data_IF_555253842499
#
_entry.id   IF_555253842499
#
_cell.length_a   1.000
_cell.length_b   1.000
_cell.length_c   1.000
_cell.angle_alpha   90.00
_cell.angle_beta   90.00
_cell.angle_gamma   90.00
#
_symmetry.space_group_name_H-M   'P 1'
#
loop_
_entity.id
_entity.type
_entity.pdbx_description
1 polymer ?
#
# COMPACT_ATOMS: atom_id res chain seq x y z
N UNK A 1 28.55 45.99 3.83
CA UNK A 1 27.26 46.11 5.02
C UNK A 1 25.99 45.78 3.55
N UNK A 2 25.51 44.18 3.88
CA UNK A 2 24.69 44.17 2.74
C UNK A 2 22.75 44.25 3.75
N UNK A 3 22.06 44.93 3.09
CA UNK A 3 20.88 45.01 4.26
C UNK A 3 19.88 43.97 4.53
N UNK A 4 19.18 44.63 5.41
CA UNK A 4 18.77 43.98 6.85
C UNK A 4 17.14 44.12 6.31
N UNK A 5 16.92 43.51 5.02
CA UNK A 5 15.66 43.37 4.29
C UNK A 5 15.12 42.34 4.49
N UNK A 6 15.25 41.69 6.12
CA UNK A 6 14.87 40.37 6.20
C UNK A 6 14.07 40.35 7.40
N UNK A 7 12.82 40.94 7.01
CA UNK A 7 11.53 41.21 8.13
C UNK A 7 10.20 41.39 6.80
N UNK A 8 9.63 40.26 6.39
CA UNK A 8 8.51 39.83 6.19
C UNK A 8 8.00 38.46 5.87
N UNK A 9 8.04 37.73 6.74
CA UNK A 9 8.04 36.33 6.42
C UNK A 9 7.14 35.89 8.18
N UNK A 10 6.48 36.67 8.75
CA UNK A 10 5.52 36.23 9.61
C UNK A 10 4.54 36.18 9.78
N UNK A 11 3.65 35.73 8.57
CA UNK A 11 2.34 35.53 8.62
C UNK A 11 1.65 34.50 7.89
N UNK A 12 2.72 33.67 6.92
CA UNK A 12 2.34 32.67 5.93
C UNK A 12 2.34 31.47 6.59
N UNK A 13 3.07 31.35 7.88
CA UNK A 13 3.54 29.77 8.60
C UNK A 13 2.24 29.50 9.56
N UNK A 14 1.45 30.36 9.84
CA UNK A 14 0.60 30.02 11.37
C UNK A 14 -0.76 29.19 10.91
N UNK A 15 -0.65 28.16 10.42
CA UNK A 15 -1.44 27.07 10.23
C UNK A 15 -1.18 25.97 9.27
N UNK A 16 0.22 26.34 8.41
CA UNK A 16 0.41 24.96 7.38
C UNK A 16 0.97 24.05 8.50
N UNK A 17 0.83 22.70 7.76
CA UNK A 17 1.40 21.52 8.54
C UNK A 17 2.41 20.97 7.37
N UNK A 18 3.67 20.84 7.78
CA UNK A 18 4.43 20.56 6.71
C UNK A 18 5.24 19.14 7.41
N UNK A 19 5.29 18.24 6.86
CA UNK A 19 6.19 16.94 7.07
C UNK A 19 4.93 15.64 6.87
N UNK A 20 5.55 14.41 7.59
CA UNK A 20 4.34 13.51 7.74
C UNK A 20 4.25 12.72 8.79
N UNK A 21 2.92 12.84 9.26
CA UNK A 21 2.02 12.66 10.78
C UNK A 21 1.34 11.13 10.56
N UNK A 22 2.01 10.59 12.08
CA UNK A 22 1.41 9.41 12.09
C UNK A 22 -0.29 9.06 12.04
N UNK A 23 -0.61 8.44 11.41
CA UNK A 23 -2.06 8.11 11.13
C UNK A 23 -2.83 6.91 10.77
N UNK A 24 -3.87 6.69 11.57
CA UNK A 24 -4.91 5.25 11.04
C UNK A 24 -5.73 5.33 10.22
N UNK A 25 -6.06 4.61 9.63
CA UNK A 25 -7.24 4.52 8.37
C UNK A 25 -8.15 4.27 8.92
N UNK A 26 -9.45 5.49 8.26
CA UNK A 26 -10.72 4.95 9.63
C UNK A 26 -12.05 4.86 8.18
N UNK A 27 -11.81 4.97 6.85
CA UNK A 27 -12.79 4.77 6.45
C UNK A 27 -12.18 4.48 4.88
N UNK A 28 -12.52 3.95 4.20
CA UNK A 28 -11.91 3.18 2.80
C UNK A 28 -12.83 3.06 1.67
N UNK A 29 -13.91 3.34 1.79
CA UNK A 29 -15.46 3.68 1.31
C UNK A 29 -15.41 5.25 0.13
N UNK A 30 -14.33 5.35 -0.71
CA UNK A 30 -14.19 6.48 -1.25
C UNK A 30 -15.27 6.42 -2.49
N UNK A 31 -16.24 7.39 -2.17
CA UNK A 31 -17.55 7.26 -3.17
C UNK A 31 -16.67 8.10 -4.75
N UNK A 32 -16.02 8.34 -4.48
CA UNK A 32 -14.94 8.77 -6.23
C UNK A 32 -14.37 7.37 -6.61
N UNK A 33 -13.89 6.37 -6.18
CA UNK A 33 -13.17 5.48 -6.07
C UNK A 33 -11.72 5.49 -6.85
N UNK A 34 -11.31 6.60 -5.99
CA UNK A 34 -9.58 7.22 -6.28
C UNK A 34 -8.64 6.62 -5.56
N UNK A 35 -9.22 6.08 -4.33
CA UNK A 35 -8.23 4.89 -3.40
C UNK A 35 -7.97 6.12 -2.58
N UNK A 36 -8.95 6.72 -2.32
CA UNK A 36 -8.58 8.14 -1.20
C UNK A 36 -9.31 7.40 0.41
N UNK A 37 -8.87 7.88 1.54
CA UNK A 37 -8.86 7.60 2.75
C UNK A 37 -9.36 8.22 3.96
N UNK A 38 -10.52 8.24 4.66
CA UNK A 38 -10.71 8.75 5.57
C UNK A 38 -9.35 8.60 6.49
N UNK A 39 -8.09 9.10 7.03
CA UNK A 39 -7.52 9.03 8.17
C UNK A 39 -8.14 9.89 9.61
N UNK A 40 -7.32 8.96 10.75
CA UNK A 40 -7.86 9.67 11.70
C UNK A 40 -6.15 9.98 12.52
N UNK A 41 -5.17 11.89 12.19
CA UNK A 41 -4.43 11.88 12.68
C UNK A 41 -4.22 12.66 13.59
N UNK A 42 -4.18 11.98 14.87
CA UNK A 42 -3.67 12.08 16.13
C UNK A 42 -3.32 13.41 16.48
N UNK A 43 -2.00 14.21 16.28
CA UNK A 43 -0.88 14.57 16.44
C UNK A 43 -1.49 15.97 15.76
N UNK A 44 -2.62 15.91 14.51
CA UNK A 44 -3.18 17.79 13.88
C UNK A 44 -4.46 17.29 13.81
N UNK A 45 -5.29 16.91 13.64
CA UNK A 45 -6.86 17.03 13.76
C UNK A 45 -7.47 16.65 15.21
N UNK A 46 -7.04 15.64 15.94
CA UNK A 46 -7.23 14.86 17.20
C UNK A 46 -7.99 13.45 16.84
N UNK A 47 -8.52 13.18 17.97
CA UNK A 47 -8.60 11.52 18.28
C UNK A 47 -10.33 11.80 18.12
N UNK A 48 -10.89 10.47 17.42
CA UNK A 48 -12.51 10.65 17.02
C UNK A 48 -13.20 10.50 16.29
N UNK A 49 -14.53 10.33 15.88
CA UNK A 49 -14.72 10.18 14.29
C UNK A 49 -15.15 11.63 13.74
N UNK A 50 -15.25 12.47 14.35
CA UNK A 50 -15.76 13.96 14.28
C UNK A 50 -14.21 14.99 14.08
N UNK A 51 -13.27 14.13 13.81
CA UNK A 51 -12.15 14.88 14.23
C UNK A 51 -11.38 14.02 12.74
N UNK A 52 -11.93 12.76 11.98
CA UNK A 52 -11.33 12.53 10.86
C UNK A 52 -11.06 12.88 9.39
N UNK A 53 -9.59 13.00 9.07
CA UNK A 53 -9.84 14.05 7.57
C UNK A 53 -10.60 13.84 6.92
N UNK A 54 -10.58 15.27 5.52
CA UNK A 54 -11.19 14.91 4.04
C UNK A 54 -10.69 13.68 3.73
N UNK A 55 -11.40 13.03 2.24
CA UNK A 55 -10.82 12.12 1.60
C UNK A 55 -9.14 12.45 1.70
N UNK A 56 -8.22 11.54 1.80
CA UNK A 56 -6.89 11.44 1.72
C UNK A 56 -6.72 11.27 0.41
N UNK A 57 -5.83 11.72 -0.35
CA UNK A 57 -5.14 11.65 -1.62
C UNK A 57 -4.53 10.69 -1.92
N UNK A 58 -4.12 9.17 -2.82
CA UNK A 58 -3.27 8.21 -2.11
C UNK A 58 -1.92 8.98 -2.99
N UNK A 59 -0.88 8.84 -2.47
CA UNK A 59 0.43 8.95 -3.15
C UNK A 59 0.97 7.28 -3.51
N UNK A 60 0.56 6.92 -4.75
CA UNK A 60 1.08 5.53 -4.60
C UNK A 60 2.02 5.26 -6.09
N UNK A 61 2.76 4.43 -5.93
CA UNK A 61 4.57 4.44 -6.51
C UNK A 61 4.19 4.47 -8.31
N UNK A 62 3.23 3.94 -8.50
CA UNK A 62 3.26 3.62 -10.28
C UNK A 62 1.35 3.82 -10.80
N UNK A 63 1.23 4.68 -11.36
CA UNK A 63 -0.18 4.77 -11.60
C UNK A 63 -0.44 6.14 -12.46
N UNK A 64 -1.58 6.60 -12.72
CA UNK A 64 -1.92 8.14 -13.12
C UNK A 64 -2.12 8.12 -14.40
N UNK A 65 -1.80 7.15 -15.20
CA UNK A 65 -2.41 6.89 -16.52
C UNK A 65 -3.63 5.75 -16.97
N UNK A 66 -4.29 5.88 -17.75
CA UNK A 66 -5.57 5.23 -18.27
C UNK A 66 -4.99 3.49 -17.89
N UNK A 67 -6.15 2.67 -17.24
CA UNK A 67 -5.79 0.82 -17.00
C UNK A 67 -4.08 0.99 -16.88
N UNK A 68 -3.40 1.22 -15.68
CA UNK A 68 -1.95 1.08 -15.56
C UNK A 68 -2.19 1.66 -13.94
N UNK A 69 -1.59 0.90 -12.75
CA UNK A 69 -0.98 1.50 -11.81
C UNK A 69 -0.66 0.02 -10.84
N UNK A 70 -0.07 1.19 -9.54
CA UNK A 70 0.26 -0.13 -8.26
C UNK A 70 -0.86 0.23 -7.40
N UNK A 71 -2.00 -0.77 -7.40
CA UNK A 71 -3.23 0.12 -6.65
C UNK A 71 -3.25 -1.20 -5.61
N UNK A 72 -2.15 -0.72 -4.27
CA UNK A 72 -2.35 -1.35 -2.97
C UNK A 72 -3.08 -0.65 -1.72
N UNK A 73 -4.40 -0.75 -1.48
CA UNK A 73 -5.22 0.09 -0.50
C UNK A 73 -5.24 -0.66 0.91
N UNK A 74 -4.53 0.16 1.85
CA UNK A 74 -4.72 -0.30 3.22
C UNK A 74 -6.26 -0.33 3.73
N UNK A 75 -6.16 -1.25 3.97
CA UNK A 75 -7.44 -1.88 5.10
C UNK A 75 -7.88 -0.83 6.23
N UNK A 76 -9.02 -0.79 6.82
CA UNK A 76 -9.39 -0.05 7.92
C UNK A 76 -8.79 -0.31 9.39
N UNK A 77 -8.23 -0.03 10.04
CA UNK A 77 -7.16 0.17 11.29
C UNK A 77 -5.85 0.33 10.78
N UNK A 78 -5.45 0.04 9.36
CA UNK A 78 -4.04 0.01 9.21
C UNK A 78 -3.25 1.15 9.44
N UNK A 79 -1.82 1.29 9.70
CA UNK A 79 -0.96 2.17 9.83
C UNK A 79 -0.45 3.03 8.83
N UNK A 80 -0.54 4.38 8.26
CA UNK A 80 -0.37 5.20 7.20
C UNK A 80 0.33 6.58 7.58
N UNK A 81 1.14 6.83 6.86
CA UNK A 81 1.68 8.35 6.92
C UNK A 81 0.92 9.17 6.27
N UNK A 82 0.27 10.41 6.66
CA UNK A 82 -0.32 11.26 6.41
C UNK A 82 0.38 12.54 5.88
N UNK A 83 0.30 13.28 4.93
CA UNK A 83 0.35 14.71 4.52
C UNK A 83 -0.04 15.25 4.10
N UNK A 84 0.19 17.06 3.90
CA UNK A 84 -0.92 17.93 3.33
C UNK A 84 -0.15 18.43 2.03
N UNK A 85 -1.35 18.62 1.37
CA UNK A 85 -0.93 19.58 0.34
C UNK A 85 -0.64 21.01 0.35
N UNK A 86 0.56 21.51 0.13
CA UNK A 86 1.08 23.07 0.67
C UNK A 86 1.06 22.60 2.11
N UNK A 87 0.99 21.85 3.04
CA UNK A 87 0.65 21.93 4.35
C UNK A 87 -0.36 22.47 4.46
N UNK A 88 -1.81 22.38 3.75
CA UNK A 88 -3.35 22.63 4.10
C UNK A 88 -4.01 21.37 4.27
N UNK A 89 -4.21 21.40 5.79
CA UNK A 89 -5.07 20.06 6.50
C UNK A 89 -6.46 19.88 6.10
N UNK A 90 -6.96 20.72 4.82
CA UNK A 90 -8.01 20.69 4.09
C UNK A 90 -7.51 19.57 3.24
N UNK A 91 -6.59 19.23 2.27
CA UNK A 91 -5.84 18.35 1.38
C UNK A 91 -5.16 17.57 1.76
N UNK A 92 -5.84 16.29 2.37
CA UNK A 92 -4.93 15.75 3.30
C UNK A 92 -4.22 14.50 2.06
N UNK A 93 -3.21 13.99 1.94
CA UNK A 93 -2.37 12.90 1.54
C UNK A 93 -1.85 11.98 2.17
N UNK A 94 -2.44 10.38 2.23
CA UNK A 94 -1.85 8.98 2.48
C UNK A 94 -0.74 8.79 1.38
N UNK A 95 0.37 8.42 2.76
CA UNK A 95 1.84 7.84 1.64
C UNK A 95 2.24 6.85 2.75
N UNK A 96 2.31 5.54 1.49
CA UNK A 96 2.90 4.45 2.51
C UNK A 96 2.47 3.90 3.53
N UNK A 97 3.13 3.09 4.34
CA UNK A 97 2.65 2.07 5.33
C UNK A 97 3.50 2.24 7.01
N UNK A 98 3.54 2.25 7.98
CA UNK A 98 4.02 2.40 9.06
C UNK A 98 3.70 1.00 10.06
N UNK A 99 4.59 0.54 10.73
CA UNK A 99 4.24 -0.35 11.76
C UNK A 99 4.21 -0.23 12.99
N UNK A 100 3.21 -0.23 13.31
CA UNK A 100 2.94 0.04 15.16
C UNK A 100 3.80 -0.53 16.18
N UNK A 101 3.96 -1.92 15.41
CA UNK A 101 4.49 -2.69 16.70
C UNK A 101 2.65 -3.27 17.36
N UNK A 102 2.06 -3.39 17.03
CA UNK A 102 0.79 -4.03 17.58
C UNK A 102 1.31 -5.47 17.70
N UNK A 103 0.08 -6.68 18.98
CA UNK A 103 0.14 -7.70 18.83
C UNK A 103 -1.56 -8.08 18.17
N UNK A 104 -1.52 -9.25 17.37
CA UNK A 104 -0.41 -9.40 16.60
C UNK A 104 0.67 -8.77 15.90
N UNK A 105 1.84 -9.21 15.73
CA UNK A 105 2.60 -8.39 14.28
C UNK A 105 1.85 -7.69 13.23
N UNK A 106 2.26 -6.60 12.94
CA UNK A 106 1.82 -6.71 11.11
C UNK A 106 2.80 -6.67 10.04
N UNK A 107 3.60 -6.75 10.86
CA UNK A 107 4.75 -7.84 9.81
C UNK A 107 4.54 -8.90 9.17
N UNK A 108 4.34 -9.33 8.07
CA UNK A 108 4.30 -10.92 7.71
C UNK A 108 5.02 -11.60 8.02
N UNK A 109 4.68 -12.71 8.24
CA UNK A 109 5.18 -13.66 9.25
C UNK A 109 6.49 -14.39 8.92
N UNK A 110 6.17 -14.32 6.98
CA UNK A 110 7.47 -15.22 6.17
C UNK A 110 8.64 -14.10 6.44
N UNK A 111 8.33 -12.69 6.27
CA UNK A 111 9.73 -11.42 6.63
C UNK A 111 9.85 -11.55 8.21
N UNK A 112 9.07 -12.07 9.27
CA UNK A 112 9.46 -11.81 10.47
C UNK A 112 10.57 -13.23 10.79
N UNK A 113 10.01 -14.52 10.04
CA UNK A 113 11.13 -15.29 10.24
C UNK A 113 12.27 -15.19 9.96
N UNK A 114 12.48 -14.47 8.50
CA UNK A 114 14.28 -14.19 7.64
C UNK A 114 13.91 -13.07 7.58
N UNK A 115 14.32 -11.82 7.86
CA UNK A 115 13.98 -10.33 7.96
C UNK A 115 15.18 -9.87 6.69
N UNK A 116 16.66 -10.58 6.68
CA UNK A 116 17.05 -9.92 6.34
C UNK A 116 17.28 -10.92 4.64
N UNK A 117 16.85 -11.85 4.34
CA UNK A 117 16.66 -12.64 3.18
C UNK A 117 15.37 -12.77 2.15
N UNK A 118 14.59 -12.35 3.16
CA UNK A 118 13.05 -12.76 2.79
C UNK A 118 12.34 -11.12 2.26
N UNK A 119 11.64 -11.12 1.21
CA UNK A 119 11.13 -10.28 0.74
C UNK A 119 9.52 -10.63 0.10
N UNK A 120 8.55 -10.10 0.58
CA UNK A 120 7.20 -10.41 0.43
C UNK A 120 5.88 -9.07 0.25
N UNK A 121 5.60 -9.40 -0.65
CA UNK A 121 4.00 -8.64 -0.61
C UNK A 121 2.89 -10.36 -0.32
N UNK A 122 2.24 -9.59 0.73
CA UNK A 122 1.05 -10.34 1.14
C UNK A 122 -0.50 -9.42 1.66
N UNK A 123 -1.44 -10.17 1.10
CA UNK A 123 -2.34 -9.66 1.04
C UNK A 123 -3.18 -10.25 2.61
N UNK A 124 -3.95 -9.51 3.09
CA UNK A 124 -4.92 -9.71 4.46
C UNK A 124 -5.38 -11.31 4.26
N UNK A 125 -6.02 -11.40 3.20
CA UNK A 125 -6.84 -12.78 2.51
C UNK A 125 -5.66 -14.14 2.24
N UNK A 126 -4.21 -13.07 2.46
CA UNK A 126 -3.41 -14.65 2.63
C UNK A 126 -2.09 -14.67 0.87
N UNK A 127 -3.09 -14.00 -0.04
CA UNK A 127 -2.26 -14.23 -1.26
C UNK A 127 -1.06 -14.26 -1.31
N UNK A 128 0.51 -14.26 -1.59
CA UNK A 128 1.63 -14.34 -1.37
C UNK A 128 2.89 -14.19 -2.76
N UNK A 129 3.27 -13.01 -2.98
CA UNK A 129 4.63 -13.29 -3.43
C UNK A 129 5.85 -12.69 -2.60
N UNK A 130 6.75 -13.92 -2.59
CA UNK A 130 7.95 -14.10 -1.77
C UNK A 130 8.97 -14.35 -2.52
N UNK A 131 10.20 -13.59 -2.37
CA UNK A 131 11.27 -13.52 -2.73
C UNK A 131 12.23 -14.18 -1.48
N UNK A 132 13.18 -15.28 -1.52
CA UNK A 132 13.98 -15.97 -0.39
C UNK A 132 15.57 -15.92 -1.02
N UNK A 133 15.87 -15.34 -0.45
CA UNK A 133 18.11 -14.93 -1.11
C UNK A 133 18.73 -15.90 0.07
N UNK A 134 18.07 -16.51 0.61
CA UNK A 134 19.39 -17.27 1.81
C UNK A 134 19.89 -18.05 0.66
N UNK A 135 21.33 -18.62 1.07
CA UNK A 135 22.08 -19.47 -0.09
C UNK A 135 22.40 -20.45 0.01
N UNK A 136 21.59 -21.05 0.67
CA UNK A 136 21.02 -22.46 0.73
C UNK A 136 19.61 -22.87 0.18
N UNK A 137 18.60 -21.79 0.52
CA UNK A 137 17.29 -21.80 0.15
C UNK A 137 16.88 -21.09 -0.83
N UNK A 138 17.63 -20.44 -1.60
CA UNK A 138 17.15 -19.46 -2.65
C UNK A 138 15.51 -19.68 -3.16
N UNK A 139 14.49 -19.23 -3.32
CA UNK A 139 13.37 -19.38 -4.08
C UNK A 139 12.53 -18.11 -4.06
N UNK A 140 11.48 -18.33 -5.38
CA UNK A 140 10.42 -17.41 -5.36
C UNK A 140 9.15 -18.54 -4.87
N UNK A 141 8.40 -18.29 -4.63
CA UNK A 141 7.13 -18.26 -3.93
C UNK A 141 5.62 -17.63 -4.06
N UNK A 142 5.14 -17.93 -5.07
CA UNK A 142 3.43 -17.34 -5.53
C UNK A 142 2.62 -18.40 -4.88
N UNK A 143 1.96 -18.16 -3.99
CA UNK A 143 0.74 -18.78 -3.54
C UNK A 143 -0.50 -17.64 -2.91
N UNK A 144 -1.64 -18.47 -3.37
CA UNK A 144 -2.77 -18.01 -3.25
C UNK A 144 -3.62 -18.84 -2.25
N UNK A 145 -4.32 -18.01 -1.63
CA UNK A 145 -5.57 -18.63 -0.66
C UNK A 145 -6.78 -19.01 -1.37
N UNK A 146 -6.95 -18.87 -2.86
CA UNK A 146 -8.02 -19.40 -3.53
C UNK A 146 -7.50 -19.84 -4.94
N UNK A 147 -7.73 -19.48 -5.95
CA UNK A 147 -7.31 -20.11 -7.62
C UNK A 147 -5.65 -18.86 -7.64
N UNK A 148 -5.04 -20.04 -8.59
CA UNK A 148 -4.15 -19.49 -8.83
C UNK A 148 -4.04 -19.26 -10.13
N UNK A 149 -4.12 -18.17 -11.49
CA UNK A 149 -4.46 -18.11 -12.37
C UNK A 149 -3.46 -17.39 -13.13
N UNK A 150 -2.78 -18.31 -14.34
CA UNK A 150 -1.65 -17.98 -15.36
C UNK A 150 -2.65 -17.48 -16.45
N UNK A 151 -2.73 -16.82 -17.51
CA UNK A 151 -3.67 -16.61 -18.50
C UNK A 151 -3.03 -15.46 -19.58
N UNK A 152 -2.53 -15.75 -20.60
CA UNK A 152 -2.66 -15.29 -21.96
C UNK A 152 -3.54 -14.36 -22.34
N UNK A 153 -4.67 -14.23 -22.06
CA UNK A 153 -6.10 -13.30 -22.33
C UNK A 153 -6.07 -13.99 -24.24
N UNK A 154 -5.62 -14.73 -24.29
CA UNK A 154 -6.17 -15.14 -25.64
C UNK A 154 -6.96 -16.93 -25.63
N UNK A 155 -6.95 -17.22 -24.34
CA UNK A 155 -7.75 -18.58 -24.36
C UNK A 155 -6.81 -19.50 -23.54
N UNK A 156 -5.49 -19.55 -23.67
CA UNK A 156 -5.00 -20.18 -22.88
C UNK A 156 -4.52 -19.64 -20.83
N UNK A 157 -4.67 -20.91 -20.31
CA UNK A 157 -4.52 -20.76 -18.98
C UNK A 157 -3.93 -21.96 -18.64
N UNK A 158 -2.94 -21.60 -17.54
CA UNK A 158 -2.99 -22.59 -16.78
C UNK A 158 -3.65 -22.29 -14.75
N UNK A 159 -4.04 -22.75 -14.07
CA UNK A 159 -5.20 -22.89 -13.16
C UNK A 159 -4.70 -23.73 -12.05
N UNK A 160 -4.42 -23.39 -10.86
CA UNK A 160 -4.52 -24.07 -9.54
C UNK A 160 -6.23 -23.81 -8.70
N UNK A 161 -6.43 -25.03 -8.82
CA UNK A 161 -7.63 -24.26 -7.70
C UNK A 161 -7.83 -26.05 -6.94
N UNK A 162 -8.44 -25.63 -5.78
CA UNK A 162 -8.58 -27.05 -4.51
C UNK A 162 -7.41 -28.01 -4.82
N UNK A 163 -6.62 -28.14 -4.71
CA UNK A 163 -5.25 -29.21 -5.35
C UNK A 163 -5.05 -29.40 -6.63
N UNK A 164 -6.06 -29.09 -7.79
CA UNK A 164 -6.22 -29.40 -9.29
C UNK A 164 -5.44 -28.37 -9.93
N UNK A 165 -4.79 -29.11 -10.94
CA UNK A 165 -4.17 -28.51 -11.63
C UNK A 165 -4.51 -28.33 -12.90
N UNK A 166 -5.02 -27.23 -13.74
CA UNK A 166 -5.72 -27.56 -15.22
C UNK A 166 -4.73 -26.84 -16.19
N UNK A 167 -4.81 -27.20 -17.14
CA UNK A 167 -3.95 -26.81 -18.16
C UNK A 167 -4.60 -26.78 -19.25
N UNK A 168 -5.10 -25.75 -19.64
CA UNK A 168 -6.05 -25.31 -20.88
C UNK A 168 -5.00 -24.58 -22.04
N UNK A 169 -4.74 -24.79 -23.86
CA UNK A 169 -4.52 -24.00 -24.21
C UNK A 169 -5.74 -23.93 -25.76
N UNK A 170 -5.39 -22.70 -26.04
CA UNK A 170 -6.17 -22.48 -27.50
C UNK A 170 -5.37 -22.68 -28.24
N UNK A 171 -4.53 -23.30 -28.84
CA UNK A 171 -3.58 -23.65 -29.66
C UNK A 171 -2.73 -25.27 -29.27
N UNK A 172 -1.43 -25.13 -28.93
CA UNK A 172 -0.90 -26.48 -28.44
C UNK A 172 -0.30 -26.28 -27.23
N UNK A 173 -0.08 -27.57 -26.53
CA UNK A 173 0.72 -27.95 -24.86
C UNK A 173 1.82 -28.22 -25.45
N UNK A 174 3.17 -27.86 -25.49
CA UNK A 174 4.17 -28.61 -25.52
C UNK A 174 4.87 -29.15 -24.44
N UNK A 175 5.41 -29.87 -24.48
CA UNK A 175 6.05 -30.62 -22.93
C UNK A 175 7.18 -31.50 -23.93
N UNK A 176 8.65 -31.07 -23.04
CA UNK A 176 9.84 -31.38 -23.58
C UNK A 176 10.43 -32.16 -22.32
N UNK A 177 10.87 -33.36 -22.58
CA UNK A 177 11.84 -34.62 -21.48
C UNK A 177 12.99 -33.40 -21.49
#
# INVERSE_FOLDING_TARGET
MLDIDRYEDEAGDRGRWYGKYRAFVRDTRDPERLGRLRLEIPAVLGVGPEHWSQWASPCLPYGGNPDCGFYLIPEVGASVWAEFEGGDVQSPIWSGVWLAGTNPGEMPAEAAASPTTCKVLKTAAGHVLLFEDAPDGMRVTLASAGDLIFSDGAGSEIRLTGGAIRIQAAGQVLINS
#
